data_IF_794838410813
#
_entry.id   IF_794838410813
#
_cell.length_a   1.000
_cell.length_b   1.000
_cell.length_c   1.000
_cell.angle_alpha   90.00
_cell.angle_beta   90.00
_cell.angle_gamma   90.00
#
_symmetry.space_group_name_H-M   'P 1'
#
loop_
_entity.id
_entity.type
_entity.pdbx_description
1 polymer ?
#
# COMPACT_ATOMS: atom_id res chain seq x y z
N UNK A 1 -81.10 33.94 40.05
CA UNK A 1 -81.05 33.60 41.47
C UNK A 1 -79.62 33.79 42.12
N UNK A 2 -79.70 34.16 42.98
CA UNK A 2 -78.04 34.28 43.83
C UNK A 2 -78.35 33.61 45.17
N UNK A 3 -77.26 33.02 46.59
CA UNK A 3 -76.19 33.02 46.03
C UNK A 3 -75.55 31.82 46.89
N UNK A 4 -74.58 31.23 47.28
CA UNK A 4 -74.33 30.67 48.40
C UNK A 4 -72.75 30.75 48.29
N UNK A 5 -72.23 30.92 49.51
CA UNK A 5 -70.71 31.15 50.01
C UNK A 5 -70.23 31.03 50.89
N UNK A 6 -69.19 30.30 51.25
CA UNK A 6 -68.04 30.02 52.14
C UNK A 6 -68.13 28.59 52.82
N UNK A 7 -67.26 27.87 52.77
CA UNK A 7 -65.96 28.39 54.53
C UNK A 7 -64.45 27.82 54.02
N UNK A 8 -63.55 28.20 54.48
CA UNK A 8 -62.27 27.56 54.73
C UNK A 8 -62.17 26.46 56.02
N UNK A 9 -61.16 25.82 55.79
CA UNK A 9 -60.84 25.69 56.92
C UNK A 9 -59.29 24.82 57.17
N UNK A 10 -57.91 24.93 57.45
CA UNK A 10 -56.01 24.73 57.43
C UNK A 10 -56.13 23.58 57.99
N UNK A 11 -55.06 22.92 57.98
CA UNK A 11 -53.93 22.33 58.82
C UNK A 11 -53.56 21.00 58.40
N UNK A 12 -52.42 20.23 58.56
CA UNK A 12 -51.07 20.68 58.39
C UNK A 12 -50.08 19.61 57.62
N UNK A 13 -48.96 20.40 57.61
CA UNK A 13 -47.88 19.40 56.79
C UNK A 13 -47.83 17.53 56.57
N UNK A 14 -47.11 17.86 55.41
CA UNK A 14 -45.99 16.64 55.54
C UNK A 14 -45.35 17.30 54.35
N UNK A 15 -43.70 17.19 54.76
CA UNK A 15 -43.09 17.58 53.81
C UNK A 15 -42.28 15.79 53.41
N UNK A 16 -42.64 15.66 51.59
CA UNK A 16 -41.83 14.39 51.63
C UNK A 16 -40.67 15.11 50.56
N UNK A 17 -39.69 14.37 50.67
CA UNK A 17 -38.08 14.91 50.08
C UNK A 17 -38.61 13.15 48.56
N UNK A 18 -38.51 14.38 47.38
CA UNK A 18 -38.50 13.94 46.65
C UNK A 18 -36.78 14.39 45.61
N UNK A 19 -36.11 13.00 46.12
CA UNK A 19 -34.62 13.21 45.74
C UNK A 19 -34.50 13.07 44.52
N UNK A 20 -34.20 14.42 43.89
CA UNK A 20 -33.24 15.10 42.81
C UNK A 20 -31.84 14.77 43.10
N UNK A 21 -32.12 13.57 41.38
CA UNK A 21 -30.81 13.17 41.13
C UNK A 21 -30.17 14.07 40.84
N UNK A 22 -28.25 14.35 41.31
CA UNK A 22 -27.38 14.69 40.89
C UNK A 22 -27.85 15.26 39.13
N UNK A 23 -27.33 16.54 38.33
CA UNK A 23 -27.31 16.30 37.25
C UNK A 23 -25.95 15.85 36.84
N UNK A 24 -25.33 14.54 36.63
CA UNK A 24 -23.96 13.77 36.25
C UNK A 24 -23.32 15.09 35.64
N UNK A 25 -22.40 15.35 36.47
CA UNK A 25 -21.68 16.45 35.96
C UNK A 25 -21.00 16.03 34.30
N UNK A 26 -21.31 16.15 33.42
CA UNK A 26 -20.63 16.54 32.39
C UNK A 26 -18.94 16.34 32.81
N UNK A 27 -18.70 15.16 32.45
CA UNK A 27 -17.35 15.08 32.55
C UNK A 27 -16.37 15.96 31.33
N UNK A 28 -15.25 16.96 31.52
CA UNK A 28 -14.91 18.03 30.22
C UNK A 28 -14.23 17.08 29.14
N UNK A 29 -14.79 17.30 28.58
CA UNK A 29 -14.32 16.65 27.06
C UNK A 29 -13.18 17.09 27.25
N UNK A 30 -12.13 15.95 27.68
CA UNK A 30 -10.82 15.58 27.31
C UNK A 30 -10.62 16.16 25.80
N UNK A 31 -9.99 17.08 24.60
CA UNK A 31 -10.28 17.85 23.09
C UNK A 31 -10.14 16.54 22.79
N UNK A 32 -11.54 15.61 22.24
CA UNK A 32 -11.95 14.75 21.35
C UNK A 32 -11.56 15.58 19.93
N UNK A 33 -10.46 14.64 19.74
CA UNK A 33 -9.74 15.28 17.99
C UNK A 33 -11.35 15.29 16.95
N UNK A 34 -11.54 16.58 16.45
CA UNK A 34 -12.26 16.59 15.80
C UNK A 34 -12.43 15.89 14.45
N UNK A 35 -11.78 15.00 13.81
CA UNK A 35 -11.28 14.61 13.21
C UNK A 35 -12.51 13.98 12.08
N UNK A 36 -12.37 13.55 11.28
CA UNK A 36 -13.68 12.89 10.13
C UNK A 36 -14.04 11.88 10.74
N UNK A 37 -12.47 11.08 10.72
CA UNK A 37 -12.62 9.59 11.25
C UNK A 37 -13.00 9.70 12.70
N UNK A 38 -12.71 10.13 13.60
CA UNK A 38 -13.51 10.11 14.99
C UNK A 38 -15.48 10.64 14.54
N UNK A 39 -15.33 11.36 14.27
CA UNK A 39 -16.63 11.59 13.85
C UNK A 39 -17.69 10.41 13.06
N UNK A 40 -16.70 9.73 11.85
CA UNK A 40 -17.34 8.86 11.31
C UNK A 40 -17.52 7.68 12.49
N UNK A 41 -16.14 7.25 13.48
CA UNK A 41 -16.22 6.31 14.27
C UNK A 41 -17.19 5.94 15.24
N UNK A 42 -18.02 7.32 15.69
CA UNK A 42 -19.00 7.23 16.58
C UNK A 42 -20.35 6.57 15.90
N UNK A 43 -20.59 6.93 14.54
CA UNK A 43 -22.25 6.35 14.18
C UNK A 43 -22.21 5.28 13.09
N UNK A 44 -20.88 5.12 12.48
CA UNK A 44 -20.96 3.74 11.97
C UNK A 44 -20.89 2.26 13.00
N UNK A 45 -21.69 2.03 11.85
CA UNK A 45 -21.99 0.63 12.63
C UNK A 45 -20.75 -0.55 11.70
N UNK A 46 -20.14 -1.67 12.47
CA UNK A 46 -19.04 -2.52 12.02
C UNK A 46 -20.13 -4.25 11.95
N UNK A 47 -20.12 -4.82 11.12
CA UNK A 47 -20.86 -6.20 11.00
C UNK A 47 -20.08 -7.35 12.14
N UNK A 48 -18.68 -6.74 12.14
CA UNK A 48 -18.31 -7.95 12.73
C UNK A 48 -16.80 -7.28 13.49
N UNK A 49 -16.17 -8.09 14.33
CA UNK A 49 -15.01 -7.26 15.02
C UNK A 49 -14.01 -7.06 14.18
N UNK A 50 -13.57 -8.00 13.23
CA UNK A 50 -12.28 -7.77 11.71
C UNK A 50 -12.40 -7.10 11.63
N UNK A 51 -13.92 -6.05 10.97
CA UNK A 51 -14.29 -4.87 10.48
C UNK A 51 -13.59 -3.52 11.50
N UNK A 52 -13.91 -3.55 12.51
CA UNK A 52 -13.85 -2.92 13.44
C UNK A 52 -12.31 -2.80 13.84
N UNK A 53 -11.52 -3.90 13.84
CA UNK A 53 -10.04 -3.98 13.66
C UNK A 53 -9.57 -3.48 12.58
N UNK A 54 -10.14 -3.72 11.57
CA UNK A 54 -9.39 -2.74 10.19
C UNK A 54 -9.68 -1.43 10.68
N UNK A 55 -10.87 -0.95 10.47
CA UNK A 55 -11.01 0.23 10.46
C UNK A 55 -10.17 0.93 11.44
N UNK A 56 -9.90 0.66 12.78
CA UNK A 56 -9.36 1.03 13.51
C UNK A 56 -7.94 1.29 12.93
N UNK A 57 -7.19 0.47 12.48
CA UNK A 57 -5.64 0.01 12.07
C UNK A 57 -5.41 0.56 10.74
N UNK A 58 -6.33 0.96 10.31
CA UNK A 58 -6.07 1.46 8.69
C UNK A 58 -6.72 2.66 8.37
N UNK A 59 -8.35 2.75 8.84
CA UNK A 59 -9.19 4.25 8.10
C UNK A 59 -8.50 5.41 9.05
N UNK A 60 -7.99 4.82 10.28
CA UNK A 60 -7.17 6.10 10.82
C UNK A 60 -5.66 6.95 10.18
N UNK A 61 -4.89 5.82 9.37
CA UNK A 61 -4.23 6.52 8.66
C UNK A 61 -4.50 7.00 7.22
N UNK A 62 -5.47 6.80 6.87
CA UNK A 62 -5.95 7.28 5.05
C UNK A 62 -6.71 8.32 5.76
N UNK A 63 -6.98 8.87 7.03
CA UNK A 63 -7.54 10.11 7.16
C UNK A 63 -6.91 11.18 7.38
N UNK A 64 -5.74 10.69 8.18
CA UNK A 64 -4.84 11.25 8.54
C UNK A 64 -3.69 11.80 6.83
N UNK A 65 -3.44 11.06 6.35
CA UNK A 65 -3.11 10.95 5.30
C UNK A 65 -3.70 12.05 3.82
N UNK A 66 -5.26 12.18 4.64
CA UNK A 66 -6.23 12.68 3.37
C UNK A 66 -5.90 14.20 4.02
N UNK A 67 -6.16 14.72 5.44
CA UNK A 67 -6.06 15.81 6.12
C UNK A 67 -4.72 16.48 5.47
N UNK A 68 -3.64 15.83 5.50
CA UNK A 68 -2.14 16.35 5.18
C UNK A 68 -2.09 16.54 3.79
N UNK A 69 -2.71 15.82 3.08
CA UNK A 69 -2.90 15.54 1.46
C UNK A 69 -3.92 17.09 0.97
N UNK A 70 -4.44 17.84 2.10
CA UNK A 70 -5.30 18.80 1.93
C UNK A 70 -6.48 18.86 1.46
N UNK A 71 -7.34 17.25 1.85
CA UNK A 71 -8.26 16.87 1.51
C UNK A 71 -9.87 18.04 2.03
N UNK A 72 -10.60 18.20 1.23
CA UNK A 72 -11.65 19.01 1.89
C UNK A 72 -12.78 18.05 2.94
N UNK A 73 -13.50 18.96 3.72
CA UNK A 73 -14.01 17.64 4.80
C UNK A 73 -15.20 16.82 4.00
N UNK A 74 -15.75 16.87 3.11
CA UNK A 74 -16.66 16.26 2.35
C UNK A 74 -16.05 15.16 1.01
N UNK A 75 -14.49 15.20 0.75
CA UNK A 75 -14.11 14.82 0.46
C UNK A 75 -13.16 13.53 0.97
N UNK A 76 -13.17 13.68 2.72
CA UNK A 76 -12.94 12.84 3.28
C UNK A 76 -13.62 11.72 3.76
N UNK A 77 -14.73 12.67 4.43
CA UNK A 77 -15.91 12.08 4.35
C UNK A 77 -16.59 10.61 3.37
N UNK A 78 -16.65 11.66 2.23
CA UNK A 78 -16.50 10.55 1.28
C UNK A 78 -15.92 9.69 0.99
N UNK A 79 -14.52 9.58 0.83
CA UNK A 79 -13.58 8.68 0.51
C UNK A 79 -13.84 7.42 2.13
N UNK A 80 -13.76 8.32 3.13
CA UNK A 80 -13.84 6.96 4.18
C UNK A 80 -14.65 6.14 4.05
N UNK A 81 -16.07 6.82 3.97
CA UNK A 81 -17.34 5.95 3.77
C UNK A 81 -17.56 5.07 2.83
N UNK A 82 -16.97 4.97 1.29
CA UNK A 82 -16.54 4.35 0.43
C UNK A 82 -15.96 3.06 1.07
N UNK A 83 -14.85 3.76 1.99
CA UNK A 83 -13.72 2.47 2.22
C UNK A 83 -14.40 1.61 3.01
N UNK A 84 -15.32 2.22 4.42
CA UNK A 84 -15.96 1.77 5.13
C UNK A 84 -17.07 0.31 4.60
N UNK A 85 -18.03 1.18 3.63
CA UNK A 85 -18.68 0.20 2.61
C UNK A 85 -18.51 -0.69 1.79
N UNK A 86 -16.83 -1.15 0.92
CA UNK A 86 -16.56 -1.17 0.36
C UNK A 86 -15.76 -2.32 0.01
N UNK A 87 -14.63 -1.64 1.09
CA UNK A 87 -13.27 -2.08 1.20
C UNK A 87 -13.17 -3.52 2.27
N UNK A 88 -13.77 -2.13 3.41
CA UNK A 88 -13.31 -2.83 4.97
C UNK A 88 -13.73 -4.64 5.10
N UNK A 89 -14.69 -4.93 4.73
CA UNK A 89 -14.81 -6.50 4.60
C UNK A 89 -14.13 -7.23 3.64
N UNK A 90 -13.41 -6.41 2.43
CA UNK A 90 -12.42 -7.21 1.73
C UNK A 90 -10.99 -7.46 2.47
N UNK A 91 -10.65 -6.48 3.84
CA UNK A 91 -9.83 -7.23 4.18
C UNK A 91 -9.57 -8.52 4.84
N UNK A 92 -10.93 -9.00 5.03
CA UNK A 92 -10.80 -10.23 5.57
C UNK A 92 -10.98 -10.49 6.65
N UNK A 93 -10.83 -11.91 7.64
CA UNK A 93 -10.22 -11.86 9.05
C UNK A 93 -8.83 -11.81 9.54
N UNK A 94 -9.33 -10.85 10.74
CA UNK A 94 -7.97 -10.19 11.56
C UNK A 94 -6.99 -11.61 11.96
N UNK A 95 -5.92 -11.74 11.54
CA UNK A 95 -4.92 -12.40 12.06
C UNK A 95 -4.32 -12.38 13.43
N UNK A 96 -5.22 -13.19 14.46
CA UNK A 96 -4.82 -13.10 15.76
C UNK A 96 -3.49 -14.16 16.04
N UNK A 97 -2.45 -13.49 16.43
CA UNK A 97 -1.10 -13.89 16.84
C UNK A 97 -1.73 -14.98 17.74
N UNK A 98 -2.14 -16.12 18.32
CA UNK A 98 -2.43 -16.90 19.29
C UNK A 98 -1.71 -17.65 19.41
N UNK A 99 -0.64 -17.27 21.06
CA UNK A 99 0.43 -18.04 21.13
C UNK A 99 0.37 -19.71 21.30
N UNK A 100 -0.78 -19.91 21.44
CA UNK A 100 -1.52 -21.60 22.11
C UNK A 100 -2.49 -22.03 20.98
N UNK A 101 -2.24 -21.66 20.10
CA UNK A 101 -3.10 -22.64 18.69
C UNK A 101 -2.79 -22.04 16.88
N UNK A 102 -1.55 -23.08 17.16
CA UNK A 102 -1.10 -22.99 15.61
C UNK A 102 -2.05 -23.68 14.47
N UNK A 103 -3.37 -23.73 14.80
CA UNK A 103 -4.12 -23.86 13.83
C UNK A 103 -5.66 -22.64 13.64
N UNK A 104 -5.16 -21.67 14.14
CA UNK A 104 -6.05 -20.65 14.49
C UNK A 104 -5.41 -19.27 13.50
N UNK A 105 -4.25 -19.40 13.30
CA UNK A 105 -3.69 -17.99 11.90
C UNK A 105 -4.55 -18.12 10.61
N UNK A 106 -5.15 -17.12 10.13
CA UNK A 106 -5.54 -17.13 8.52
C UNK A 106 -4.25 -17.89 7.83
N UNK A 107 -4.61 -19.26 7.18
CA UNK A 107 -3.56 -19.76 6.45
C UNK A 107 -2.68 -18.89 5.25
N UNK A 108 -3.49 -17.81 4.71
CA UNK A 108 -3.38 -16.84 3.92
C UNK A 108 -2.40 -16.04 4.27
N UNK A 109 -1.17 -15.57 3.54
CA UNK A 109 0.12 -15.23 3.65
C UNK A 109 -0.30 -13.80 2.87
N UNK A 110 -0.75 -12.78 2.27
CA UNK A 110 -0.76 -11.97 1.49
C UNK A 110 0.92 -11.10 0.77
N UNK A 111 1.21 -11.06 0.04
CA UNK A 111 2.16 -10.47 -0.81
C UNK A 111 2.34 -8.97 -0.90
N UNK A 112 1.18 -8.34 -0.38
CA UNK A 112 0.95 -7.05 -0.47
C UNK A 112 1.83 -6.74 0.09
N UNK A 113 2.24 -6.60 1.41
CA UNK A 113 3.70 -5.99 2.41
C UNK A 113 4.40 -7.14 2.85
N UNK A 114 5.23 -6.69 3.08
CA UNK A 114 6.35 -7.71 3.91
C UNK A 114 6.27 -8.55 5.20
N UNK A 115 5.08 -7.42 6.00
CA UNK A 115 4.69 -8.84 7.14
C UNK A 115 3.22 -9.26 6.47
N UNK A 116 2.79 -9.03 5.31
CA UNK A 116 1.42 -10.02 5.17
C UNK A 116 0.14 -9.46 5.87
N UNK A 117 0.38 -7.76 6.01
CA UNK A 117 -1.11 -6.96 5.89
C UNK A 117 -1.36 -7.06 5.18
N UNK A 118 -2.93 -7.53 4.38
CA UNK A 118 -3.13 -7.16 3.17
C UNK A 118 -3.75 -5.58 2.86
N UNK A 119 -2.86 -4.55 3.25
CA UNK A 119 -3.63 -3.18 2.06
C UNK A 119 -2.14 -2.83 2.78
N UNK A 120 -1.86 -2.16 1.35
CA UNK A 120 -0.63 -0.72 1.69
C UNK A 120 -1.54 0.49 1.28
N UNK A 121 -1.15 1.34 1.73
CA UNK A 121 -1.39 3.15 1.59
C UNK A 121 -0.18 3.56 1.30
N UNK A 122 -0.35 4.65 0.10
CA UNK A 122 0.16 5.31 -0.66
C UNK A 122 0.11 6.65 -1.05
N UNK A 123 1.01 7.66 -0.66
CA UNK A 123 0.62 9.51 -0.82
C UNK A 123 1.28 9.73 -1.89
N UNK A 124 0.84 9.66 -2.67
CA UNK A 124 1.04 10.80 -4.26
C UNK A 124 1.67 12.40 -3.60
N UNK A 125 2.79 12.77 -3.98
CA UNK A 125 3.26 13.63 -3.33
C UNK A 125 3.68 14.97 -4.36
N UNK A 126 3.03 15.50 -4.20
CA UNK A 126 3.17 17.60 -5.36
C UNK A 126 2.86 18.53 -4.49
N UNK A 127 3.31 19.32 -4.81
CA UNK A 127 3.10 20.67 -4.44
C UNK A 127 1.87 21.18 -4.83
N UNK A 128 0.59 21.23 -5.76
CA UNK A 128 -0.53 21.47 -6.12
C UNK A 128 -1.17 20.47 -6.18
N UNK A 129 -1.01 19.13 -6.08
CA UNK A 129 -2.03 18.09 -6.54
C UNK A 129 -1.10 16.69 -5.88
N UNK A 130 -2.15 16.16 -4.89
CA UNK A 130 -1.75 15.66 -3.73
C UNK A 130 -2.77 14.49 -3.70
N UNK A 131 -1.91 12.68 -3.89
CA UNK A 131 -3.26 12.15 -3.81
C UNK A 131 -3.38 10.83 -3.31
N UNK A 132 -4.02 10.24 -2.14
CA UNK A 132 -4.24 9.15 -1.04
C UNK A 132 -4.76 8.36 -1.84
N UNK A 133 -3.85 6.98 -1.73
CA UNK A 133 -4.30 6.19 -2.31
C UNK A 133 -4.36 4.65 -1.64
N UNK A 134 -4.60 3.30 -1.92
CA UNK A 134 -4.38 2.20 -0.78
C UNK A 134 -4.82 1.27 -1.89
N UNK A 135 -4.06 0.25 -1.83
CA UNK A 135 -4.25 -1.22 -2.57
C UNK A 135 -4.07 -2.02 -1.30
N UNK A 136 -5.17 -3.30 -2.18
CA UNK A 136 -5.47 -4.29 -1.08
C UNK A 136 -5.09 -5.77 -1.35
N UNK A 137 -4.88 -6.84 -1.32
CA UNK A 137 -5.07 -8.25 -1.06
C UNK A 137 -6.43 -8.61 -0.80
N UNK A 138 -8.06 -8.71 -1.32
CA UNK A 138 -9.40 -9.11 -1.03
C UNK A 138 -8.80 -10.64 -0.55
N UNK A 139 -9.09 -10.60 0.90
CA UNK A 139 -9.22 -12.27 1.08
C UNK A 139 -10.57 -12.52 1.78
N UNK A 140 -10.85 -13.78 1.40
CA UNK A 140 -12.47 -14.21 1.51
C UNK A 140 -12.02 -15.13 3.38
N UNK A 141 -12.83 -15.41 3.81
CA UNK A 141 -13.08 -16.41 4.86
C UNK A 141 -12.40 -17.96 4.48
N UNK A 142 -12.47 -18.46 2.89
CA UNK A 142 -11.44 -19.55 3.06
C UNK A 142 -10.13 -19.36 2.26
N UNK A 143 -9.84 -18.29 2.22
CA UNK A 143 -8.57 -17.78 1.58
C UNK A 143 -7.21 -19.46 2.03
N UNK A 144 -6.80 -19.91 0.93
CA UNK A 144 -6.20 -20.72 1.50
C UNK A 144 -6.13 -22.48 2.25
N UNK A 145 -7.50 -22.53 2.12
CA UNK A 145 -8.15 -23.45 2.34
C UNK A 145 -8.30 -24.29 1.62
N UNK A 146 -9.23 -25.61 1.20
CA UNK A 146 -8.95 -26.90 0.54
C UNK A 146 -10.70 -26.21 -0.70
N UNK A 147 -11.31 -24.87 0.02
CA UNK A 147 -12.50 -24.57 -0.98
C UNK A 147 -11.89 -23.26 -1.47
N UNK A 148 -10.67 -22.54 -1.11
CA UNK A 148 -10.38 -21.42 -2.28
C UNK A 148 -9.07 -21.08 -1.74
N UNK A 149 -7.74 -22.27 -2.76
CA UNK A 149 -6.39 -22.23 -1.82
C UNK A 149 -6.03 -21.39 -2.59
N UNK A 150 -6.18 -20.59 -3.90
CA UNK A 150 -5.12 -19.47 -4.21
C UNK A 150 -5.79 -18.25 -4.00
N UNK A 151 -6.76 -18.03 -3.21
CA UNK A 151 -7.68 -16.80 -3.35
C UNK A 151 -8.52 -15.90 -4.07
N UNK A 152 -8.54 -16.36 -4.94
CA UNK A 152 -8.86 -15.83 -6.63
C UNK A 152 -10.53 -15.16 -6.20
N UNK A 153 -11.55 -16.03 -5.38
CA UNK A 153 -12.74 -15.11 -5.43
C UNK A 153 -12.93 -14.02 -5.00
N UNK A 154 -12.48 -13.15 -3.63
CA UNK A 154 -12.94 -12.16 -2.89
C UNK A 154 -12.29 -10.59 -3.72
N UNK A 155 -11.27 -11.16 -4.32
CA UNK A 155 -11.15 -9.61 -5.40
C UNK A 155 -12.15 -9.83 -7.10
N UNK A 156 -12.04 -10.44 -7.04
CA UNK A 156 -13.33 -11.03 -8.65
C UNK A 156 -14.79 -10.37 -7.16
N UNK A 157 -15.02 -10.62 -6.37
CA UNK A 157 -16.81 -10.31 -6.23
C UNK A 157 -16.40 -9.06 -5.48
N UNK A 158 -15.67 -8.58 -5.14
CA UNK A 158 -15.06 -7.13 -4.64
C UNK A 158 -15.30 -6.23 -5.63
N UNK A 159 -14.48 -6.59 -7.19
CA UNK A 159 -14.40 -5.89 -8.26
C UNK A 159 -15.86 -5.38 -8.98
N UNK A 160 -16.84 -6.83 -9.42
CA UNK A 160 -18.50 -6.90 -9.16
C UNK A 160 -18.70 -6.36 -8.38
N UNK A 161 -19.10 -5.74 -7.64
CA UNK A 161 -19.92 -5.02 -6.53
C UNK A 161 -19.42 -3.67 -6.47
N UNK A 162 -18.30 -3.65 -7.46
CA UNK A 162 -17.92 -1.33 -7.27
C UNK A 162 -18.56 -0.77 -8.23
N UNK A 163 -19.59 -0.09 -8.27
CA UNK A 163 -20.07 1.17 -9.01
C UNK A 163 -19.44 1.52 -9.66
N UNK A 164 -19.86 1.85 -11.11
CA UNK A 164 -19.13 2.69 -12.20
C UNK A 164 -17.70 2.38 -12.80
N UNK A 165 -16.99 0.76 -12.66
CA UNK A 165 -15.63 0.62 -13.56
C UNK A 165 -15.93 -0.23 -14.34
N UNK A 166 -14.95 -0.54 -15.43
CA UNK A 166 -15.05 -0.91 -16.57
C UNK A 166 -14.16 -2.86 -16.10
N UNK A 167 -14.61 -3.69 -16.53
CA UNK A 167 -14.29 -4.85 -16.35
C UNK A 167 -13.48 -5.67 -17.50
N UNK A 168 -14.10 -4.85 -18.59
CA UNK A 168 -13.77 -5.89 -19.75
C UNK A 168 -11.92 -6.54 -20.15
N UNK A 169 -11.19 -5.35 -19.55
CA UNK A 169 -9.99 -6.11 -19.49
C UNK A 169 -9.27 -6.65 -18.65
N UNK A 170 -10.10 -6.43 -17.52
CA UNK A 170 -9.83 -7.17 -16.13
C UNK A 170 -10.19 -8.78 -16.65
N UNK A 171 -11.55 -8.94 -17.19
CA UNK A 171 -11.97 -10.12 -17.46
C UNK A 171 -11.11 -10.73 -18.77
N UNK A 172 -10.59 -10.22 -19.26
CA UNK A 172 -9.61 -10.25 -20.33
C UNK A 172 -8.30 -11.46 -19.91
N UNK A 173 -7.69 -10.11 -18.89
CA UNK A 173 -6.22 -11.08 -18.44
C UNK A 173 -6.74 -11.85 -17.48
N UNK A 174 -7.81 -12.12 -16.66
CA UNK A 174 -8.15 -13.20 -15.87
C UNK A 174 -8.27 -14.23 -16.02
N UNK A 175 -9.20 -14.58 -17.65
CA UNK A 175 -9.21 -15.59 -18.14
C UNK A 175 -7.29 -16.48 -19.03
N UNK A 176 -6.62 -15.17 -18.96
CA UNK A 176 -5.42 -15.66 -19.44
C UNK A 176 -4.51 -15.90 -18.01
N UNK A 177 -4.62 -15.68 -17.00
CA UNK A 177 -3.63 -16.37 -15.76
C UNK A 177 -4.09 -16.72 -14.32
N UNK A 178 -5.30 -16.94 -14.35
CA UNK A 178 -6.02 -17.60 -13.57
C UNK A 178 -5.74 -19.24 -13.58
N UNK A 179 -5.88 -20.16 -12.65
CA UNK A 179 -5.63 -21.29 -12.43
C UNK A 179 -6.87 -22.24 -12.39
N UNK A 180 -6.98 -23.22 -12.89
CA UNK A 180 -8.10 -23.92 -12.14
C UNK A 180 -8.04 -24.70 -10.98
N UNK A 181 -9.01 -25.29 -9.96
CA UNK A 181 -9.03 -25.91 -9.10
C UNK A 181 -8.64 -26.86 -8.83
N UNK A 182 -8.16 -27.55 -10.20
CA UNK A 182 -7.72 -28.50 -10.35
C UNK A 182 -6.45 -29.02 -10.41
N UNK A 183 -5.43 -28.32 -10.45
CA UNK A 183 -4.19 -28.30 -10.38
C UNK A 183 -3.57 -27.97 -9.14
N UNK A 184 -4.38 -28.03 -8.04
CA UNK A 184 -3.79 -27.33 -6.89
C UNK A 184 -2.61 -27.56 -6.27
N UNK A 185 -2.42 -29.00 -6.38
CA UNK A 185 -1.48 -30.03 -5.64
C UNK A 185 0.08 -30.14 -6.44
N UNK A 186 -0.26 -29.70 -7.78
CA UNK A 186 0.72 -29.94 -8.54
C UNK A 186 1.50 -28.24 -8.64
N UNK A 187 0.97 -27.55 -8.83
CA UNK A 187 1.11 -25.98 -8.99
C UNK A 187 2.11 -25.35 -7.28
N UNK A 188 1.37 -26.33 -6.65
CA UNK A 188 2.02 -26.34 -5.11
C UNK A 188 3.15 -26.58 -5.05
N UNK A 189 3.38 -27.92 -5.32
CA UNK A 189 4.69 -28.68 -5.52
C UNK A 189 5.96 -27.86 -6.24
N UNK A 190 5.74 -27.09 -7.22
CA UNK A 190 6.37 -26.74 -8.51
C UNK A 190 6.59 -25.45 -7.76
N UNK A 191 5.88 -24.30 -6.87
CA UNK A 191 6.28 -23.89 -6.08
C UNK A 191 7.78 -22.94 -5.56
N UNK A 192 8.28 -22.68 -6.11
CA UNK A 192 9.76 -21.69 -5.41
C UNK A 192 9.78 -22.04 -4.09
N UNK A 193 10.45 -22.46 -2.73
CA UNK A 193 10.27 -22.00 -1.68
C UNK A 193 10.60 -20.61 -1.82
N UNK A 194 9.96 -19.69 -0.65
CA UNK A 194 9.34 -18.41 -0.61
C UNK A 194 8.78 -17.53 -1.18
N UNK A 195 8.15 -18.30 -1.97
CA UNK A 195 7.02 -17.47 -3.10
C UNK A 195 5.92 -17.08 -2.82
N UNK A 196 5.22 -16.32 -2.73
CA UNK A 196 3.51 -16.39 -2.69
C UNK A 196 3.52 -17.10 -3.62
N UNK A 197 1.72 -16.82 -2.88
CA UNK A 197 0.77 -17.23 -3.71
C UNK A 197 -0.59 -16.16 -4.38
N UNK A 198 -0.11 -15.25 -4.30
CA UNK A 198 -1.36 -14.17 -4.50
C UNK A 198 -1.18 -13.91 -5.84
N UNK A 199 -2.66 -13.82 -6.21
CA UNK A 199 -3.02 -13.73 -7.54
C UNK A 199 -3.46 -12.26 -7.91
N UNK A 200 -4.03 -11.47 -7.30
CA UNK A 200 -5.00 -10.84 -7.42
C UNK A 200 -4.99 -9.51 -6.21
N UNK A 201 -4.32 -8.07 -6.70
CA UNK A 201 -4.54 -6.65 -5.59
C UNK A 201 -5.83 -6.45 -6.37
N UNK A 202 -6.45 -5.00 -5.36
CA UNK A 202 -7.44 -4.41 -6.00
C UNK A 202 -6.71 -2.48 -5.54
N UNK A 203 -6.71 -1.78 -6.27
CA UNK A 203 -6.28 -0.60 -5.88
C UNK A 203 -7.31 0.89 -6.51
N UNK A 204 -7.23 1.69 -5.54
CA UNK A 204 -7.84 2.51 -5.18
C UNK A 204 -7.65 3.73 -5.29
N UNK A 205 -7.42 5.43 -6.45
CA UNK A 205 -6.71 6.49 -5.77
C UNK A 205 -8.29 7.29 -5.89
N UNK A 206 -7.54 7.98 -4.78
CA UNK A 206 -9.20 8.91 -4.42
C UNK A 206 -9.01 10.42 -5.01
N UNK A 207 -9.42 11.01 -6.03
CA UNK A 207 -9.10 11.96 -6.46
C UNK A 207 -10.17 12.95 -6.83
N UNK A 208 -10.14 14.43 -6.45
CA UNK A 208 -10.92 15.11 -6.80
C UNK A 208 -12.44 14.99 -7.38
N UNK A 209 -12.80 14.04 -5.98
CA UNK A 209 -14.31 13.50 -6.20
C UNK A 209 -14.56 12.03 -6.91
N UNK A 210 -13.01 11.94 -7.21
CA UNK A 210 -13.53 10.49 -8.17
C UNK A 210 -12.48 8.94 -7.49
N UNK A 211 -13.23 7.79 -7.85
CA UNK A 211 -12.03 6.57 -7.47
C UNK A 211 -11.61 6.00 -8.76
N UNK A 212 -10.84 6.32 -8.50
CA UNK A 212 -9.75 5.31 -9.92
C UNK A 212 -9.78 3.81 -9.24
N UNK A 213 -10.28 2.98 -9.97
CA UNK A 213 -10.21 1.74 -9.12
C UNK A 213 -8.88 0.69 -10.30
N UNK A 214 -8.30 -0.01 -9.92
CA UNK A 214 -7.01 -0.94 -10.68
C UNK A 214 -6.80 -2.07 -10.38
N UNK A 215 -6.99 -3.29 -11.22
CA UNK A 215 -6.88 -4.75 -11.08
C UNK A 215 -5.59 -4.73 -11.23
N UNK A 216 -4.37 -5.59 -10.11
CA UNK A 216 -3.29 -6.30 -10.31
C UNK A 216 -3.45 -7.22 -10.30
N UNK A 217 -2.84 -8.25 -11.54
CA UNK A 217 -2.78 -9.87 -11.81
C UNK A 217 -1.72 -10.25 -11.78
N UNK A 218 -1.36 -11.28 -11.33
CA UNK A 218 0.44 -12.20 -10.68
C UNK A 218 0.09 -13.16 -11.53
N UNK A 219 0.43 -13.58 -13.12
CA UNK A 219 0.83 -15.14 -13.48
C UNK A 219 1.76 -15.85 -13.58
N UNK A 220 2.29 -15.62 -12.00
CA UNK A 220 3.28 -16.45 -11.58
C UNK A 220 2.51 -18.19 -11.73
N UNK A 221 1.65 -18.45 -10.54
CA UNK A 221 1.03 -19.60 -10.59
C UNK A 221 0.06 -20.60 -11.93
N UNK A 222 -0.21 -19.44 -13.08
CA UNK A 222 -0.31 -20.00 -14.15
C UNK A 222 0.69 -20.07 -15.21
N UNK A 223 2.01 -19.90 -14.81
CA UNK A 223 3.13 -20.39 -15.40
C UNK A 223 3.91 -21.89 -14.95
N UNK A 224 3.20 -21.81 -13.48
CA UNK A 224 3.69 -23.00 -12.66
C UNK A 224 2.69 -24.53 -13.05
N UNK A 225 1.99 -24.02 -13.55
CA UNK A 225 0.26 -24.83 -14.00
C UNK A 225 0.74 -25.31 -15.39
N UNK A 226 0.87 -24.80 -15.98
CA UNK A 226 0.79 -25.01 -17.66
C UNK A 226 2.29 -25.44 -18.01
N UNK A 227 3.21 -24.82 -17.48
CA UNK A 227 5.19 -25.03 -17.23
C UNK A 227 5.88 -23.62 -18.34
N UNK A 228 4.85 -22.88 -18.43
CA UNK A 228 5.36 -21.82 -20.26
C UNK A 228 5.46 -20.35 -19.09
N UNK A 229 6.74 -20.06 -19.52
CA UNK A 229 7.56 -18.78 -18.51
C UNK A 229 6.73 -17.24 -18.87
N UNK A 230 6.13 -17.07 -17.68
CA UNK A 230 5.92 -15.76 -17.02
C UNK A 230 5.96 -14.43 -18.45
N UNK A 231 6.77 -14.42 -18.72
CA UNK A 231 7.22 -13.35 -19.55
C UNK A 231 6.48 -13.96 -20.98
N UNK A 232 6.72 -14.80 -21.39
CA UNK A 232 6.07 -15.80 -22.49
C UNK A 232 4.50 -16.02 -22.90
N UNK A 233 3.98 -15.95 -21.09
CA UNK A 233 2.48 -16.00 -21.15
C UNK A 233 1.44 -14.68 -21.47
N UNK A 234 2.79 -13.45 -20.64
CA UNK A 234 1.85 -12.34 -20.97
C UNK A 234 2.18 -11.64 -22.58
N UNK A 235 3.69 -12.08 -22.85
CA UNK A 235 3.59 -11.57 -24.47
C UNK A 235 2.83 -12.22 -24.93
N UNK A 236 1.91 -13.65 -24.74
CA UNK A 236 1.07 -14.21 -25.87
C UNK A 236 -0.13 -13.49 -25.50
N UNK A 237 -0.82 -13.05 -24.31
CA UNK A 237 -1.89 -12.33 -24.05
C UNK A 237 -1.92 -10.92 -24.56
N UNK A 238 -0.85 -10.11 -24.36
CA UNK A 238 -0.69 -8.65 -25.32
C UNK A 238 -0.95 -8.91 -26.72
N UNK A 239 -0.14 -9.82 -27.06
CA UNK A 239 -0.22 -9.69 -28.61
C UNK A 239 -1.50 -10.05 -29.11
N UNK A 240 -2.20 -11.34 -28.18
CA UNK A 240 -3.81 -11.68 -28.79
C UNK A 240 -4.93 -10.48 -28.42
N UNK A 241 -4.47 -9.09 -27.59
CA UNK A 241 -5.06 -8.16 -27.22
C UNK A 241 -5.13 -7.19 -28.52
N UNK A 242 -4.33 -7.00 -29.06
CA UNK A 242 -3.65 -6.52 -29.75
C UNK A 242 -4.76 -5.98 -31.03
N UNK A 243 -5.29 -4.87 -31.34
CA UNK A 243 -6.26 -4.75 -32.20
C UNK A 243 -5.99 -3.53 -32.36
N UNK A 244 -6.93 -2.90 -34.01
CA UNK A 244 -6.46 -0.99 -34.09
C UNK A 244 -6.76 -0.07 -32.80
N UNK A 245 -8.05 -0.80 -32.08
CA UNK A 245 -8.33 0.42 -31.55
C UNK A 245 -7.39 0.55 -29.99
N UNK A 246 -6.78 -0.84 -29.49
CA UNK A 246 -5.64 -0.88 -28.68
C UNK A 246 -4.78 -1.19 -28.91
N UNK A 247 -3.75 -0.93 -30.28
CA UNK A 247 -2.73 -0.96 -30.18
C UNK A 247 -1.72 -0.71 -29.00
N UNK A 248 -1.07 -1.54 -28.57
CA UNK A 248 -0.18 -1.50 -27.32
C UNK A 248 1.27 -2.55 -27.08
N UNK A 249 1.38 -3.56 -28.81
CA UNK A 249 2.05 -4.01 -29.47
C UNK A 249 3.48 -3.11 -29.43
N UNK A 250 3.67 -1.53 -30.04
CA UNK A 250 4.67 -1.32 -30.06
C UNK A 250 5.29 -0.99 -28.41
N UNK A 251 4.80 -0.41 -27.81
CA UNK A 251 5.71 -0.01 -26.38
C UNK A 251 5.88 -1.27 -25.92
N UNK A 252 4.78 -2.68 -26.12
CA UNK A 252 5.33 -4.05 -25.54
C UNK A 252 6.50 -4.46 -26.48
N UNK A 253 6.97 -4.34 -27.32
CA UNK A 253 7.77 -4.55 -28.01
C UNK A 253 9.10 -4.55 -27.14
N UNK A 254 9.13 -3.31 -27.35
CA UNK A 254 10.80 -2.51 -26.71
C UNK A 254 10.57 -2.84 -25.38
N UNK A 255 9.71 -2.92 -24.35
CA UNK A 255 10.08 -3.78 -23.06
C UNK A 255 10.18 -5.22 -22.85
N UNK A 256 9.68 -5.73 -24.21
CA UNK A 256 10.11 -7.79 -24.39
C UNK A 256 11.23 -7.59 -25.03
N UNK A 257 12.05 -7.05 -25.95
CA UNK A 257 13.11 -7.19 -26.63
C UNK A 257 14.39 -6.50 -25.56
N UNK A 258 13.98 -5.65 -24.85
CA UNK A 258 15.15 -5.60 -23.33
C UNK A 258 15.26 -6.24 -23.05
N UNK A 259 13.88 -6.88 -22.07
CA UNK A 259 13.76 -8.19 -21.06
C UNK A 259 14.51 -9.27 -21.99
N UNK A 260 14.74 -9.37 -23.22
CA UNK A 260 15.06 -10.83 -23.89
C UNK A 260 16.60 -10.53 -23.87
N UNK A 261 17.24 -9.39 -24.18
CA UNK A 261 18.11 -9.34 -24.74
C UNK A 261 19.47 -9.37 -22.80
N UNK A 262 18.38 -9.33 -22.02
CA UNK A 262 19.13 -9.57 -20.70
C UNK A 262 19.94 -11.04 -20.70
N UNK A 263 20.83 -10.93 -20.02
CA UNK A 263 21.49 -12.25 -19.56
C UNK A 263 20.46 -13.03 -18.94
N UNK A 264 20.44 -14.25 -19.09
CA UNK A 264 19.35 -14.96 -18.03
C UNK A 264 20.00 -15.14 -16.56
N UNK A 265 21.02 -14.83 -16.08
CA UNK A 265 21.04 -14.92 -14.78
C UNK A 265 20.58 -13.20 -13.95
N UNK A 266 21.05 -12.42 -14.60
CA UNK A 266 20.50 -11.09 -13.87
C UNK A 266 19.36 -10.55 -15.10
N UNK A 267 18.27 -11.06 -15.77
CA UNK A 267 17.29 -10.77 -16.55
C UNK A 267 16.14 -10.12 -15.43
N UNK A 268 16.06 -8.55 -15.51
CA UNK A 268 14.80 -8.78 -14.50
C UNK A 268 13.79 -9.26 -15.09
N UNK A 269 12.75 -10.16 -13.95
CA UNK A 269 11.64 -10.85 -13.99
C UNK A 269 10.70 -9.82 -14.02
N UNK A 270 9.39 -10.38 -14.69
CA UNK A 270 8.02 -10.09 -14.99
C UNK A 270 7.69 -10.49 -13.41
N UNK A 271 6.97 -9.41 -12.66
CA UNK A 271 6.40 -9.71 -11.30
C UNK A 271 4.91 -10.31 -11.51
N UNK A 272 4.33 -9.16 -12.15
CA UNK A 272 2.71 -8.73 -12.56
C UNK A 272 1.89 -7.77 -13.22
N UNK A 273 1.12 -7.65 -13.96
CA UNK A 273 0.43 -6.50 -14.18
C UNK A 273 0.03 -5.91 -13.67
N UNK A 274 -0.99 -4.70 -14.57
CA UNK A 274 -2.01 -3.65 -13.40
C UNK A 274 -2.72 -3.30 -14.42
N UNK A 275 -4.02 -2.80 -14.44
CA UNK A 275 -5.01 -2.40 -15.32
C UNK A 275 -5.33 -0.89 -14.74
N UNK A 276 -5.74 -0.15 -15.13
CA UNK A 276 -7.31 0.70 -14.99
C UNK A 276 -8.25 0.12 -15.35
N UNK A 277 -9.02 0.29 -14.09
CA UNK A 277 -10.53 -0.76 -14.41
C UNK A 277 -11.76 0.63 -14.94
N UNK A 278 -11.48 0.82 -16.61
CA UNK A 278 -11.80 2.09 -17.26
C UNK A 278 -12.12 1.44 -18.78
N UNK A 279 -12.46 1.78 -20.04
CA UNK A 279 -13.08 1.91 -20.95
C UNK A 279 -11.38 1.15 -21.36
N UNK A 280 -11.25 0.20 -22.36
CA UNK A 280 -10.40 -0.79 -22.91
C UNK A 280 -9.20 0.76 -23.03
N UNK A 281 -10.13 1.41 -23.98
CA UNK A 281 -9.00 2.34 -25.09
C UNK A 281 -8.38 3.83 -23.89
N UNK A 282 -9.06 3.88 -22.98
CA UNK A 282 -8.38 4.88 -21.71
C UNK A 282 -7.49 4.03 -20.73
N UNK A 283 -7.65 2.64 -20.92
CA UNK A 283 -7.12 1.73 -19.71
C UNK A 283 -5.32 1.65 -20.12
N UNK A 284 -4.13 2.03 -19.73
CA UNK A 284 -2.86 1.62 -19.72
C UNK A 284 -2.59 0.42 -18.93
N UNK A 285 -2.01 -0.31 -19.68
CA UNK A 285 -1.15 -2.09 -19.06
C UNK A 285 0.31 -1.17 -18.38
N UNK A 286 -0.02 -1.55 -17.19
CA UNK A 286 1.41 -1.67 -16.42
C UNK A 286 2.19 -3.18 -16.48
N UNK A 287 3.14 -2.94 -16.80
CA UNK A 287 4.04 -3.86 -16.83
C UNK A 287 5.03 -3.90 -15.57
N UNK A 288 5.01 -4.73 -14.46
CA UNK A 288 5.89 -4.82 -13.04
C UNK A 288 6.79 -5.41 -13.41
N UNK A 289 8.11 -5.22 -13.61
CA UNK A 289 9.60 -6.12 -13.61
C UNK A 289 10.18 -5.72 -12.58
N UNK A 290 11.24 -6.69 -11.58
CA UNK A 290 12.16 -6.61 -10.59
C UNK A 290 13.22 -7.20 -10.85
N UNK A 291 14.91 -5.94 -10.74
CA UNK A 291 15.78 -6.58 -11.36
C UNK A 291 16.90 -6.87 -9.38
N UNK A 292 17.45 -8.20 -9.67
CA UNK A 292 17.99 -8.37 -8.42
C UNK A 292 18.92 -7.06 -8.21
N UNK A 293 19.00 -6.30 -8.99
CA UNK A 293 20.39 -5.78 -9.15
C UNK A 293 20.12 -3.96 -8.34
N UNK A 294 21.04 -3.74 -7.68
CA UNK A 294 20.73 -2.55 -6.78
C UNK A 294 21.54 -1.05 -7.01
N UNK A 295 22.95 -1.88 -8.05
CA UNK A 295 23.92 -0.65 -8.17
C UNK A 295 23.33 0.43 -9.65
N UNK A 296 23.41 1.47 -8.61
CA UNK A 296 22.80 2.64 -9.44
C UNK A 296 22.92 2.75 -11.01
N UNK A 297 23.83 2.38 -11.93
CA UNK A 297 24.03 2.13 -13.10
C UNK A 297 23.12 1.21 -13.21
N UNK A 298 22.93 0.00 -13.04
CA UNK A 298 22.27 -0.69 -13.38
C UNK A 298 20.87 -0.48 -13.36
N UNK A 299 19.76 -0.06 -12.33
CA UNK A 299 18.82 0.55 -12.56
C UNK A 299 18.91 1.58 -12.85
N UNK A 300 20.10 2.85 -13.66
CA UNK A 300 19.42 3.52 -15.12
C UNK A 300 19.24 2.91 -15.80
N UNK A 301 19.82 1.51 -16.18
CA UNK A 301 19.91 0.66 -17.72
C UNK A 301 18.62 0.12 -17.55
N UNK A 302 18.07 -0.29 -16.75
CA UNK A 302 16.54 -0.85 -16.35
C UNK A 302 15.79 0.18 -16.45
N UNK A 303 15.77 1.40 -15.93
CA UNK A 303 14.59 2.15 -15.96
C UNK A 303 14.84 2.99 -17.55
N UNK A 304 16.01 2.95 -18.46
CA UNK A 304 16.32 3.23 -19.84
C UNK A 304 15.58 2.07 -20.92
N UNK A 305 15.75 1.16 -20.52
CA UNK A 305 15.43 -0.05 -21.28
C UNK A 305 16.86 -0.64 -22.41
N UNK A 306 17.84 -0.26 -21.44
CA UNK A 306 18.65 -0.17 -22.24
C UNK A 306 19.14 0.68 -23.26
N UNK A 307 19.30 2.10 -23.08
CA UNK A 307 19.39 3.12 -23.79
C UNK A 307 18.12 3.59 -24.83
N UNK A 308 17.20 2.25 -25.02
CA UNK A 308 15.91 2.54 -25.77
C UNK A 308 15.10 3.34 -25.65
N UNK A 309 15.27 4.04 -24.34
CA UNK A 309 14.44 5.36 -23.90
C UNK A 309 15.76 6.44 -23.81
N UNK A 310 15.74 6.96 -24.44
CA UNK A 310 17.04 8.45 -24.04
C UNK A 310 16.61 9.48 -24.61
N UNK A 311 15.36 9.92 -24.70
CA UNK A 311 14.93 11.38 -25.24
C UNK A 311 15.42 12.24 -24.14
N UNK A 312 16.05 13.57 -24.07
CA UNK A 312 16.03 14.84 -23.29
C UNK A 312 14.78 14.76 -21.60
N UNK A 313 13.41 14.01 -22.07
CA UNK A 313 13.17 13.81 -20.79
C UNK A 313 13.47 13.26 -19.72
N UNK A 314 13.96 11.79 -20.46
CA UNK A 314 14.31 10.80 -20.01
C UNK A 314 15.92 11.60 -18.76
N UNK A 315 16.72 11.92 -19.88
CA UNK A 315 17.95 12.30 -19.57
C UNK A 315 17.67 13.53 -17.79
N UNK A 316 16.63 14.19 -18.12
CA UNK A 316 16.25 15.02 -16.87
C UNK A 316 15.94 13.93 -15.60
N UNK A 317 14.84 12.75 -15.99
CA UNK A 317 14.63 12.07 -15.12
C UNK A 317 15.47 11.17 -14.33
N UNK A 318 16.94 11.30 -15.01
CA UNK A 318 18.16 10.21 -14.95
C UNK A 318 18.74 10.78 -13.52
N UNK A 319 18.98 12.00 -13.84
CA UNK A 319 19.69 13.47 -12.81
C UNK A 319 18.98 13.43 -11.69
N UNK A 320 17.40 13.91 -11.89
CA UNK A 320 16.63 13.46 -10.89
C UNK A 320 16.57 12.42 -10.17
N UNK A 321 16.81 11.04 -10.36
CA UNK A 321 16.71 9.77 -9.65
C UNK A 321 17.40 9.52 -9.15
N UNK A 322 18.71 9.75 -9.30
CA UNK A 322 20.12 9.65 -8.98
C UNK A 322 20.20 10.34 -7.52
N UNK A 323 19.66 12.02 -7.75
CA UNK A 323 19.98 12.42 -6.84
C UNK A 323 18.98 11.86 -5.40
N UNK A 324 17.28 11.77 -5.96
CA UNK A 324 16.30 11.22 -4.94
C UNK A 324 16.94 9.79 -4.40
N UNK A 325 17.32 8.76 -4.96
CA UNK A 325 18.20 8.09 -4.86
C UNK A 325 19.15 7.87 -3.66
N UNK A 326 20.24 8.47 -3.75
CA UNK A 326 21.27 8.73 -2.89
C UNK A 326 20.76 9.48 -1.71
N UNK A 327 19.76 10.61 -1.89
CA UNK A 327 19.13 10.92 -0.27
C UNK A 327 18.30 10.13 0.41
N UNK A 328 17.53 9.28 -0.40
CA UNK A 328 16.60 8.90 0.88
C UNK A 328 16.93 7.55 0.90
N UNK A 329 18.25 6.92 0.41
CA UNK A 329 18.81 5.19 0.99
C UNK A 329 19.89 6.13 2.02
N UNK A 330 20.99 7.45 2.32
CA UNK A 330 21.66 7.83 2.51
C UNK A 330 22.40 7.41 2.60
N UNK A 331 23.36 7.07 1.18
CA UNK A 331 24.40 6.62 0.85
C UNK A 331 25.38 7.79 0.83
N UNK A 332 26.97 6.72 1.48
CA UNK A 332 27.98 7.34 1.90
C UNK A 332 28.78 8.12 0.65
N UNK A 333 28.82 9.38 0.92
CA UNK A 333 30.39 10.04 -0.09
C UNK A 333 31.17 8.70 -0.40
N UNK A 334 31.11 9.20 -1.88
CA UNK A 334 32.43 7.86 -2.84
C UNK A 334 32.11 6.82 -2.96
N UNK A 335 30.40 6.11 -2.79
CA UNK A 335 30.23 4.80 -2.93
C UNK A 335 30.10 5.06 -5.22
N UNK A 336 30.60 4.42 -5.55
CA UNK A 336 30.15 4.53 -7.11
C UNK A 336 29.04 3.83 -7.22
N UNK A 337 28.50 4.20 -8.95
CA UNK A 337 27.31 3.99 -9.34
C UNK A 337 27.34 2.55 -9.65
N UNK A 338 28.23 1.76 -10.22
CA UNK A 338 28.81 0.66 -9.97
C UNK A 338 28.65 -0.58 -8.69
N UNK A 339 28.54 -0.25 -7.48
CA UNK A 339 28.34 -0.83 -6.08
C UNK A 339 27.15 -1.12 -6.09
N UNK A 340 27.10 -2.50 -5.74
CA UNK A 340 25.77 -3.09 -5.43
C UNK A 340 25.79 -2.86 -3.75
N UNK A 341 24.59 -2.83 -3.51
CA UNK A 341 24.00 -1.78 -2.12
C UNK A 341 23.93 -3.22 -1.32
N UNK A 342 24.58 -3.14 -0.34
CA UNK A 342 24.56 -4.20 1.08
C UNK A 342 23.20 -4.08 1.80
N UNK A 343 22.42 -5.04 2.07
CA UNK A 343 20.75 -4.80 2.56
C UNK A 343 21.56 -4.73 4.04
N UNK A 344 20.94 -3.89 4.95
CA UNK A 344 21.03 -2.98 5.98
C UNK A 344 20.87 -4.28 7.43
N UNK A 345 20.18 -5.61 7.25
CA UNK A 345 20.13 -6.43 8.02
C UNK A 345 20.16 -7.35 7.70
N UNK A 346 19.76 -8.82 8.61
CA UNK A 346 19.35 -10.06 7.94
C UNK A 346 18.50 -10.30 7.41
N UNK A 347 17.17 -9.41 7.86
CA UNK A 347 15.78 -10.00 7.09
C UNK A 347 15.82 -9.71 5.65
N UNK A 348 16.25 -8.34 5.21
CA UNK A 348 16.69 -8.15 3.64
C UNK A 348 17.62 -8.52 3.21
N UNK A 349 18.76 -9.53 3.87
CA UNK A 349 19.51 -10.29 2.93
C UNK A 349 18.76 -11.24 1.99
N UNK A 350 18.79 -11.36 0.95
CA UNK A 350 18.29 -12.20 -0.09
C UNK A 350 16.76 -12.16 0.32
N UNK A 351 16.20 -11.26 0.54
CA UNK A 351 14.35 -10.94 0.70
C UNK A 351 14.07 -10.72 -0.64
N UNK A 352 13.04 -11.38 -0.74
CA UNK A 352 12.20 -11.62 -2.52
C UNK A 352 12.00 -10.36 -2.48
N UNK A 353 11.89 -9.16 -1.88
CA UNK A 353 11.41 -7.99 -2.65
C UNK A 353 12.78 -6.79 -2.47
N UNK A 354 13.97 -7.16 -1.97
CA UNK A 354 14.79 -6.62 -1.84
C UNK A 354 15.33 -5.92 -3.32
N UNK A 355 15.49 -6.71 -4.26
CA UNK A 355 15.40 -6.13 -5.83
C UNK A 355 15.13 -5.08 -5.77
N UNK A 356 15.56 -4.40 -6.99
CA UNK A 356 14.29 -3.00 -7.57
C UNK A 356 13.44 -3.26 -8.39
N UNK A 357 12.62 -2.60 -8.06
CA UNK A 357 11.24 -2.73 -9.01
C UNK A 357 10.96 -1.96 -9.60
N UNK A 358 10.35 -2.00 -10.92
CA UNK A 358 10.14 -1.26 -11.90
C UNK A 358 8.54 -1.56 -12.44
N UNK A 359 7.86 0.21 -13.01
CA UNK A 359 6.82 -0.28 -13.76
C UNK A 359 6.81 0.18 -15.16
N UNK A 360 6.49 -0.58 -16.13
CA UNK A 360 6.25 0.51 -17.60
C UNK A 360 4.67 0.47 -18.08
N UNK A 361 4.62 1.54 -18.08
CA UNK A 361 2.92 1.93 -18.38
C UNK A 361 3.08 1.98 -20.06
N UNK A 362 2.23 0.90 -20.38
CA UNK A 362 1.82 0.88 -21.86
C UNK A 362 0.92 1.28 -22.29
N UNK A 363 0.46 2.57 -22.83
CA UNK A 363 -0.63 3.37 -23.36
C UNK A 363 -1.36 2.79 -24.90
N UNK A 364 -2.21 2.49 -25.18
CA UNK A 364 -2.88 2.01 -26.40
C UNK A 364 -2.37 3.38 -27.47
N UNK A 365 -1.81 3.32 -28.51
CA UNK A 365 -1.28 3.88 -29.48
C UNK A 365 0.11 4.73 -29.12
N UNK A 366 0.54 4.80 -28.00
CA UNK A 366 1.86 4.94 -27.98
C UNK A 366 3.04 4.31 -27.87
N UNK A 367 4.09 4.38 -28.74
CA UNK A 367 5.27 3.68 -29.53
C UNK A 367 6.04 3.29 -28.43
N UNK A 368 6.45 4.18 -27.26
CA UNK A 368 7.52 3.61 -25.94
C UNK A 368 6.79 3.81 -24.75
N UNK A 369 7.20 2.38 -23.99
CA UNK A 369 6.51 2.61 -22.97
C UNK A 369 7.34 3.66 -21.88
N UNK A 370 6.38 3.93 -20.53
CA UNK A 370 6.84 5.47 -19.82
C UNK A 370 6.89 4.13 -18.15
N UNK A 371 8.63 4.83 -17.97
CA UNK A 371 9.11 3.80 -16.53
C UNK A 371 8.93 4.75 -15.26
N UNK A 372 8.65 3.76 -14.29
CA UNK A 372 8.26 4.45 -12.90
C UNK A 372 9.33 3.26 -12.33
N UNK A 373 9.93 3.53 -11.39
CA UNK A 373 11.24 3.28 -10.42
C UNK A 373 10.38 3.10 -8.61
N UNK A 374 10.75 1.94 -8.75
CA UNK A 374 10.12 1.78 -7.09
C UNK A 374 11.39 1.63 -5.96
N UNK A 375 11.72 2.57 -5.64
CA UNK A 375 13.36 2.33 -4.54
C UNK A 375 12.95 1.59 -3.66
N UNK A 376 13.82 0.57 -3.27
CA UNK A 376 13.08 -0.51 -2.06
C UNK A 376 13.83 -0.16 -0.60
N UNK A 377 13.22 1.40 -0.18
CA UNK A 377 13.75 1.90 0.88
C UNK A 377 13.82 0.92 2.53
N UNK A 378 12.79 0.57 2.49
CA UNK A 378 12.91 -0.86 3.53
C UNK A 378 13.99 -1.51 3.63
N UNK A 379 14.31 -2.18 2.27
CA UNK A 379 15.61 -2.83 2.42
C UNK A 379 17.22 -1.77 2.89
N UNK A 380 17.52 -0.93 2.75
CA UNK A 380 18.52 -0.02 2.36
C UNK A 380 18.58 0.92 2.92
N UNK A 381 18.05 1.92 3.37
CA UNK A 381 17.57 3.11 4.14
C UNK A 381 18.06 2.34 5.30
N UNK A 382 18.49 3.73 6.29
CA UNK A 382 19.20 3.47 7.71
C UNK A 382 17.43 3.77 8.66
N UNK A 383 16.51 4.50 8.22
CA UNK A 383 15.67 4.66 9.20
C UNK A 383 14.40 5.13 8.33
N UNK A 384 13.20 5.07 8.99
CA UNK A 384 11.84 6.02 8.35
C UNK A 384 11.91 7.54 9.02
N UNK A 385 12.60 7.98 9.45
CA UNK A 385 12.90 9.42 9.84
C UNK A 385 14.18 9.63 8.86
N UNK A 386 15.31 8.55 8.57
CA UNK A 386 16.25 9.03 7.51
C UNK A 386 15.36 8.93 5.96
N UNK A 387 14.82 8.35 5.75
CA UNK A 387 14.04 8.23 4.49
C UNK A 387 13.20 9.82 4.36
N UNK A 388 12.85 9.85 5.61
CA UNK A 388 11.79 11.41 5.57
C UNK A 388 12.75 12.84 5.28
N UNK A 389 13.76 12.81 5.89
CA UNK A 389 15.26 13.37 5.87
C UNK A 389 15.66 13.61 4.47
N UNK A 390 15.96 12.92 3.80
CA UNK A 390 15.78 12.85 2.27
C UNK A 390 15.16 12.71 0.84
N UNK A 391 13.75 12.74 1.60
CA UNK A 391 12.70 13.03 0.69
C UNK A 391 12.14 14.92 1.12
N UNK A 392 12.37 15.20 2.42
CA UNK A 392 12.06 16.88 2.73
C UNK A 392 13.66 17.55 2.25
N UNK A 393 15.00 17.12 1.79
CA UNK A 393 15.51 17.58 1.34
C UNK A 393 15.59 17.97 -0.26
N UNK A 394 14.96 16.65 -1.11
CA UNK A 394 14.49 16.65 -1.96
C UNK A 394 13.35 17.91 -2.51
N UNK A 395 12.53 17.45 -1.47
CA UNK A 395 11.08 18.51 -1.95
C UNK A 395 11.85 20.16 -2.03
N UNK A 396 12.82 20.41 -0.79
CA UNK A 396 13.53 22.07 -0.86
C UNK A 396 13.67 22.07 -2.13
N UNK A 397 14.40 21.64 -2.54
CA UNK A 397 15.26 21.42 -4.00
C UNK A 397 14.71 21.42 -5.02
N UNK A 398 13.40 21.06 -5.22
CA UNK A 398 12.02 21.59 -5.57
C UNK A 398 10.93 22.59 -5.46
N UNK A 399 11.16 23.22 -4.68
CA UNK A 399 10.25 24.58 -3.82
C UNK A 399 9.13 24.06 -3.67
N UNK A 400 9.04 22.93 -2.99
CA UNK A 400 7.88 22.01 -2.75
C UNK A 400 7.70 22.39 -0.94
N UNK A 401 7.89 23.71 -0.67
CA UNK A 401 7.98 24.00 0.64
C UNK A 401 7.21 23.46 1.77
N UNK A 402 5.86 23.81 1.52
CA UNK A 402 4.64 22.96 2.53
C UNK A 402 5.12 21.72 2.56
N UNK A 403 5.61 20.93 1.84
CA UNK A 403 5.84 19.63 1.74
C UNK A 403 7.02 19.24 2.81
N UNK A 404 8.23 20.11 2.16
CA UNK A 404 9.29 19.73 3.24
C UNK A 404 9.32 20.48 4.12
N UNK A 405 8.25 21.16 4.81
CA UNK A 405 8.08 21.56 6.53
C UNK A 405 7.31 20.82 6.81
N UNK A 406 6.09 19.73 6.23
CA UNK A 406 5.15 19.16 7.24
C UNK A 406 5.22 17.54 7.25
N UNK A 407 6.26 17.23 6.07
CA UNK A 407 6.12 16.06 5.71
C UNK A 407 6.74 14.71 6.79
N UNK A 408 7.69 15.54 7.73
CA UNK A 408 8.44 14.68 9.21
C UNK A 408 7.57 14.29 10.11
N UNK A 409 6.75 15.31 10.22
CA UNK A 409 5.96 15.63 11.56
C UNK A 409 4.28 14.87 11.43
N UNK A 410 3.80 14.87 9.86
CA UNK A 410 3.01 14.29 9.39
C UNK A 410 3.50 12.71 9.49
N UNK A 411 4.41 12.34 9.19
CA UNK A 411 4.88 10.67 9.07
C UNK A 411 4.80 10.17 10.42
N UNK A 412 5.05 10.83 11.66
CA UNK A 412 4.78 10.43 13.35
C UNK A 412 3.69 10.65 13.84
N UNK A 413 2.89 11.78 13.76
CA UNK A 413 1.31 11.74 13.46
C UNK A 413 0.47 10.55 13.27
N UNK A 414 1.09 10.12 11.66
CA UNK A 414 0.46 9.26 11.14
C UNK A 414 0.74 8.00 11.52
N UNK A 415 1.93 7.75 12.25
CA UNK A 415 2.75 6.58 12.61
C UNK A 415 2.85 6.41 13.70
N UNK A 416 2.33 7.13 14.64
CA UNK A 416 2.79 7.31 16.44
C UNK A 416 3.61 6.11 17.05
N UNK A 417 2.81 4.90 16.76
CA UNK A 417 3.41 3.80 17.51
C UNK A 417 4.23 2.90 16.51
N UNK A 418 4.80 3.51 15.39
CA UNK A 418 6.01 2.99 14.46
C UNK A 418 7.51 3.83 15.25
N UNK A 419 8.75 2.55 15.48
CA UNK A 419 10.02 3.07 15.78
C UNK A 419 10.37 3.51 14.74
N UNK A 420 10.17 4.68 13.97
CA UNK A 420 10.60 5.46 12.82
C UNK A 420 12.08 5.75 12.58
N UNK A 421 12.63 5.93 14.45
CA UNK A 421 14.24 6.39 14.40
C UNK A 421 15.11 4.92 14.46
N UNK A 422 14.41 3.88 13.93
CA UNK A 422 15.03 2.87 14.50
C UNK A 422 14.42 1.54 13.47
N UNK A 423 13.82 2.04 12.72
CA UNK A 423 13.28 0.73 11.60
C UNK A 423 13.18 1.20 10.46
N UNK A 424 12.66 0.77 9.27
CA UNK A 424 12.47 1.01 8.02
C UNK A 424 11.19 0.16 7.41
N UNK A 425 10.75 0.04 8.41
CA UNK A 425 8.94 -1.35 8.23
C UNK A 425 8.14 -0.52 8.12
N UNK A 426 7.91 1.00 8.15
CA UNK A 426 7.12 1.75 7.91
C UNK A 426 6.86 2.36 5.98
N UNK A 427 7.98 2.49 5.42
CA UNK A 427 7.94 2.83 4.29
C UNK A 427 8.43 1.97 3.17
N UNK A 428 7.54 0.99 2.37
CA UNK A 428 7.95 -0.20 1.70
C UNK A 428 8.72 0.72 0.41
N UNK A 429 8.01 1.78 -0.41
CA UNK A 429 8.82 2.12 -1.52
C UNK A 429 8.74 3.33 -1.76
N UNK A 430 9.70 4.05 -2.14
CA UNK A 430 9.57 5.54 -3.01
C UNK A 430 10.04 5.28 -4.32
N UNK A 431 8.77 6.00 -5.05
CA UNK A 431 7.96 5.69 -6.20
C UNK A 431 8.60 6.87 -7.28
N UNK A 432 9.33 6.93 -7.91
CA UNK A 432 9.72 8.21 -9.05
C UNK A 432 9.65 8.06 -10.12
N UNK A 433 8.73 9.26 -10.71
CA UNK A 433 8.92 9.11 -12.46
C UNK A 433 9.09 10.44 -12.53
N UNK A 434 9.33 10.69 -14.13
CA UNK A 434 9.14 11.99 -14.44
C UNK A 434 8.74 12.44 -15.87
N UNK A 435 7.67 13.24 -16.35
CA UNK A 435 7.07 13.41 -17.34
C UNK A 435 7.34 15.17 -17.94
N UNK A 436 7.27 15.50 -18.95
CA UNK A 436 7.61 16.92 -19.01
C UNK A 436 6.23 17.82 -18.86
N UNK A 437 5.12 17.26 -19.00
CA UNK A 437 3.88 18.20 -18.76
C UNK A 437 4.03 18.21 -17.33
N UNK A 438 4.22 17.39 -16.90
CA UNK A 438 3.56 17.63 -15.27
C UNK A 438 4.80 17.10 -14.09
N UNK A 439 6.15 17.64 -14.56
CA UNK A 439 6.87 17.67 -13.89
C UNK A 439 6.90 16.05 -12.90
N UNK A 440 7.61 16.00 -12.03
CA UNK A 440 8.70 15.01 -10.47
C UNK A 440 6.97 14.38 -10.23
N UNK A 441 6.87 13.41 -10.78
CA UNK A 441 5.99 12.06 -9.92
C UNK A 441 6.53 11.42 -8.54
N UNK A 442 5.99 11.71 -7.35
CA UNK A 442 6.80 10.80 -6.42
C UNK A 442 5.51 10.45 -5.74
N UNK A 443 5.77 9.10 -4.88
CA UNK A 443 4.91 8.59 -4.09
C UNK A 443 5.50 8.02 -3.01
N UNK A 444 5.07 7.84 -1.56
CA UNK A 444 5.20 7.22 -0.83
C UNK A 444 4.56 6.55 -0.47
N UNK A 445 5.10 4.91 -0.28
CA UNK A 445 4.20 3.68 -0.14
C UNK A 445 4.46 3.28 1.75
N UNK A 446 3.52 2.97 1.87
CA UNK A 446 3.42 2.76 3.87
C UNK A 446 2.93 1.87 4.10
N UNK A 447 3.40 0.79 4.78
CA UNK A 447 3.17 -0.48 5.37
C UNK A 447 2.81 -0.13 7.08
N UNK A 448 1.13 -0.61 7.11
CA UNK A 448 0.41 0.02 8.54
C UNK A 448 0.69 -0.95 9.42
N UNK A 449 1.67 -1.99 8.84
CA UNK A 449 2.48 -3.02 9.94
C UNK A 449 1.65 -3.88 11.22
N UNK A 450 0.38 -4.33 10.96
CA UNK A 450 -0.87 -4.79 11.53
C UNK A 450 -0.43 -6.03 12.15
N UNK A 451 1.12 -7.10 11.47
CA UNK A 451 1.43 -8.48 11.84
C UNK A 451 2.44 -8.14 12.44
N UNK A 452 2.65 -6.84 12.68
CA UNK A 452 4.55 -6.70 12.74
C UNK A 452 4.68 -7.33 14.38
N UNK A 453 5.85 -8.15 14.48
CA UNK A 453 6.03 -8.42 15.57
C UNK A 453 6.53 -7.39 16.90
N UNK A 454 6.14 -7.06 17.68
CA UNK A 454 7.26 -6.00 18.66
C UNK A 454 8.74 -6.58 18.57
N UNK A 455 9.43 -5.96 18.02
CA UNK A 455 11.07 -6.09 18.46
C UNK A 455 10.50 -6.09 20.13
N UNK A 456 11.37 -6.81 20.98
CA UNK A 456 11.42 -6.69 22.37
C UNK A 456 12.44 -5.68 22.47
N UNK A 457 11.65 -4.75 22.74
CA UNK A 457 12.79 -3.48 23.84
C UNK A 457 13.52 -4.07 24.64
N UNK A 458 14.97 -4.51 23.96
CA UNK A 458 16.11 -4.23 25.46
C UNK A 458 16.16 -3.17 25.85
N UNK A 459 15.33 -2.93 26.90
CA UNK A 459 15.66 -1.89 27.93
C UNK A 459 16.97 -2.34 28.30
N UNK A 460 18.00 -1.60 27.87
CA UNK A 460 19.06 -1.19 28.36
C UNK A 460 18.99 -0.41 29.43
N UNK A 461 18.44 -1.20 30.77
CA UNK A 461 18.68 -0.47 31.92
C UNK A 461 20.04 -0.23 32.38
N UNK A 462 20.66 1.11 32.02
CA UNK A 462 21.75 1.78 32.90
C UNK A 462 21.62 1.59 33.97
N UNK A 463 21.89 0.99 34.82
CA UNK A 463 22.33 1.71 36.29
C UNK A 463 23.48 0.70 36.79
N UNK A 464 24.34 1.79 36.79
CA UNK A 464 25.57 1.95 37.55
C UNK A 464 25.82 1.66 39.04
N UNK A 465 26.70 1.08 39.31
CA UNK A 465 26.61 0.74 41.00
C UNK A 465 26.32 -0.07 41.83
N UNK A 466 26.31 -1.14 41.76
CA UNK A 466 28.23 -2.28 42.55
C UNK A 466 27.66 -1.67 44.06
N UNK A 467 27.75 -3.27 44.70
CA UNK A 467 28.33 -2.89 45.89
C UNK A 467 27.75 -4.73 46.84
N UNK A 468 29.29 -5.41 46.84
CA UNK A 468 29.18 -6.30 47.98
C UNK A 468 28.54 -7.58 47.80
N UNK A 469 29.50 -8.95 47.80
CA UNK A 469 31.10 -8.75 48.25
C UNK A 469 31.21 -10.54 47.38
N UNK A 470 33.01 -10.42 47.87
CA UNK A 470 33.82 -11.92 47.75
C UNK A 470 33.39 -12.47 49.07
N UNK A 471 33.65 -14.18 48.89
CA UNK A 471 33.76 -14.69 50.03
C UNK A 471 32.88 -16.02 50.07
N UNK A 472 33.45 -17.22 49.52
CA UNK A 472 35.52 -17.90 49.52
C UNK A 472 35.04 -18.19 48.01
#
# INVERSE_FOLDING_TARGET
MAPGSHSTANLTHATDSASLLPPVAARPATSLDNSVYHSLTSVLEFADQDQLFWWTETASIVAKLMESAGYDVESQRRYLLLYHAHILAALGPKQTPCPSDRSASSPWKSFMTDDHTPIEISWNLGANRSVVRLSIEPIGPFAGTSFDPFNQRPALELLQQLPGIDLQLFYYFRDWFFIDDDDVDDVLKRRPAGEHSSQLFVAFDFDGGKVTTKAYIFPLLKALETGIPVLDLVSTAIRNLDEPALSVSPGWNVLEDFIRSCPIASRPKLEFIAIDCVAPEKSRIKIYVRTPHTALEKVKDVFTLGGRLNDQTIQTALGMLEELWRLVLDLPDGLRDSDELHPRDENSAGHRTSGVLFNFEIKPGAALPEPKLYIPVRHYARSDLDIARGLTAFFRRRGWTSLAETYTDTLKETFPHHPLAESTSTHTYIVFAFKKTTGVYLTAYYNPQVYARPKPSEKLEWTKDRLRGHRL
#
